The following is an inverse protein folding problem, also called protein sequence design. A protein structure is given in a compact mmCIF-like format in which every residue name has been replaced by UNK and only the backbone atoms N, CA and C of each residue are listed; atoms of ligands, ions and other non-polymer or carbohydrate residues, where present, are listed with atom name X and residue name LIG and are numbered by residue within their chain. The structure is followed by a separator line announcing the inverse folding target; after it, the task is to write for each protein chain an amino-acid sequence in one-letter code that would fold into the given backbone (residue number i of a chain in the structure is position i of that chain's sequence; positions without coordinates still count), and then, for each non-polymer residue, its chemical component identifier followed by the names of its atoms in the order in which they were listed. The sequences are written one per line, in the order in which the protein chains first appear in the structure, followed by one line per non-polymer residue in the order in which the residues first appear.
data_IF_595390529791
#
_entry.id   IF_595390529791
#
_cell.length_a   1.000
_cell.length_b   1.000
_cell.length_c   1.000
_cell.angle_alpha   90.00
_cell.angle_beta   90.00
_cell.angle_gamma   90.00
#
_symmetry.space_group_name_H-M   'P 1'
#
loop_
_entity.id
_entity.type
_entity.pdbx_description
1 polymer ?
2 non-polymer ?
3 non-polymer ?
4 non-polymer ?
5 non-polymer ?
6 water ?
#
# COMPACT_ATOMS: atom_id res chain seq x y z
N UNK A 1 -1.53 -11.95 14.59
CA UNK A 1 -0.15 -12.31 14.34
C UNK A 1 0.41 -11.63 13.11
N UNK A 2 1.43 -12.25 12.51
CA UNK A 2 2.21 -11.62 11.43
C UNK A 2 1.32 -11.16 10.28
N UNK A 3 0.45 -12.05 9.78
CA UNK A 3 -0.39 -11.69 8.66
C UNK A 3 -1.34 -10.54 9.02
N UNK A 4 -1.94 -10.60 10.20
CA UNK A 4 -2.82 -9.51 10.60
C UNK A 4 -2.04 -8.20 10.69
N UNK A 5 -0.79 -8.26 11.19
CA UNK A 5 0.00 -7.04 11.30
C UNK A 5 0.22 -6.41 9.94
N UNK A 6 0.43 -7.22 8.91
CA UNK A 6 0.57 -6.69 7.56
C UNK A 6 -0.68 -5.90 7.18
N UNK A 7 -1.85 -6.46 7.50
CA UNK A 7 -3.10 -5.77 7.21
C UNK A 7 -3.22 -4.48 7.99
N UNK A 8 -2.85 -4.52 9.27
CA UNK A 8 -2.91 -3.32 10.11
C UNK A 8 -2.03 -2.21 9.53
N UNK A 9 -0.78 -2.55 9.21
CA UNK A 9 0.14 -1.54 8.69
C UNK A 9 -0.33 -0.99 7.36
N UNK A 10 -0.82 -1.87 6.48
CA UNK A 10 -1.34 -1.44 5.20
C UNK A 10 -2.55 -0.53 5.35
N UNK A 11 -3.27 -0.63 6.45
CA UNK A 11 -4.43 0.23 6.66
C UNK A 11 -4.10 1.67 7.01
N UNK A 12 -2.83 1.99 7.28
CA UNK A 12 -2.42 3.36 7.57
C UNK A 12 -0.96 3.48 7.17
N UNK A 13 -0.66 3.09 5.93
CA UNK A 13 0.72 2.74 5.58
C UNK A 13 1.62 3.97 5.51
N UNK A 14 1.10 5.09 4.99
CA UNK A 14 1.92 6.30 4.95
C UNK A 14 2.35 6.72 6.34
N UNK A 15 1.44 6.69 7.31
CA UNK A 15 1.76 7.09 8.68
C UNK A 15 2.75 6.11 9.31
N UNK A 16 2.48 4.79 9.20
CA UNK A 16 3.36 3.80 9.83
C UNK A 16 4.74 3.82 9.18
N UNK A 17 4.77 3.92 7.85
CA UNK A 17 6.05 3.94 7.16
C UNK A 17 6.92 5.09 7.63
N UNK A 18 6.34 6.30 7.68
CA UNK A 18 7.11 7.46 8.14
C UNK A 18 7.51 7.30 9.60
N UNK A 19 6.58 6.87 10.44
CA UNK A 19 6.90 6.79 11.87
C UNK A 19 7.94 5.70 12.16
N UNK A 20 7.90 4.57 11.45
CA UNK A 20 8.89 3.53 11.70
C UNK A 20 10.25 3.95 11.14
N UNK A 21 10.28 4.56 9.95
CA UNK A 21 11.56 5.00 9.43
C UNK A 21 12.14 6.13 10.28
N UNK A 22 11.29 7.01 10.81
CA UNK A 22 11.78 8.04 11.73
C UNK A 22 12.33 7.41 13.00
N UNK A 23 11.67 6.37 13.52
CA UNK A 23 12.18 5.66 14.68
C UNK A 23 13.54 5.05 14.37
N UNK A 24 13.72 4.57 13.15
CA UNK A 24 14.99 4.01 12.72
C UNK A 24 16.08 5.08 12.69
N UNK A 25 15.82 6.20 12.02
CA UNK A 25 16.85 7.24 11.89
C UNK A 25 17.18 7.89 13.22
N UNK A 26 16.21 8.02 14.12
CA UNK A 26 16.51 8.61 15.42
C UNK A 26 17.25 7.63 16.32
N UNK A 27 16.94 6.33 16.22
CA UNK A 27 17.66 5.33 17.03
C UNK A 27 19.09 5.16 16.52
N UNK A 28 19.29 5.26 15.22
CA UNK A 28 20.59 5.07 14.59
C UNK A 28 20.94 6.28 13.74
N UNK A 29 21.27 7.41 14.36
CA UNK A 29 21.49 8.65 13.58
C UNK A 29 22.58 8.53 12.52
N UNK A 30 23.56 7.64 12.71
CA UNK A 30 24.62 7.44 11.71
C UNK A 30 24.08 6.93 10.38
N UNK A 31 22.91 6.30 10.40
CA UNK A 31 22.34 5.79 9.17
C UNK A 31 21.99 6.90 8.20
N UNK A 32 21.91 8.15 8.66
CA UNK A 32 21.72 9.28 7.75
C UNK A 32 22.84 9.38 6.73
N UNK A 33 23.96 8.69 6.93
CA UNK A 33 25.00 8.63 5.91
C UNK A 33 24.42 8.21 4.57
N UNK A 34 23.42 7.32 4.59
CA UNK A 34 22.78 6.87 3.35
C UNK A 34 21.65 7.77 2.89
N UNK A 35 21.30 8.82 3.67
CA UNK A 35 20.17 9.71 3.38
C UNK A 35 20.60 11.15 3.69
N UNK A 36 21.60 11.63 2.93
CA UNK A 36 22.23 12.91 3.24
C UNK A 36 21.27 14.08 3.25
N UNK A 37 20.20 14.01 2.45
CA UNK A 37 19.24 15.11 2.36
C UNK A 37 18.34 15.21 3.59
N UNK A 38 18.33 14.19 4.46
CA UNK A 38 17.50 14.23 5.66
C UNK A 38 18.25 14.78 6.87
N UNK A 39 19.51 15.16 6.70
CA UNK A 39 20.32 15.69 7.80
C UNK A 39 19.80 17.07 8.20
N UNK A 40 19.86 17.36 9.49
CA UNK A 40 19.51 18.69 9.96
C UNK A 40 18.03 19.01 9.89
N UNK A 41 17.17 18.00 10.03
CA UNK A 41 15.73 18.21 9.96
C UNK A 41 15.02 17.43 11.05
N UNK A 42 14.03 18.06 11.66
CA UNK A 42 13.20 17.39 12.66
C UNK A 42 12.21 16.43 11.97
N UNK A 43 11.58 15.58 12.80
CA UNK A 43 10.54 14.67 12.31
C UNK A 43 9.48 15.40 11.50
N UNK A 44 8.92 16.48 12.06
CA UNK A 44 7.86 17.21 11.36
C UNK A 44 8.35 17.81 10.05
N UNK A 45 9.61 18.22 10.00
CA UNK A 45 10.13 18.79 8.76
C UNK A 45 10.28 17.71 7.70
N UNK A 46 10.73 16.52 8.09
CA UNK A 46 10.77 15.40 7.16
C UNK A 46 9.38 15.02 6.64
N UNK A 47 8.39 14.97 7.52
CA UNK A 47 7.03 14.64 7.11
C UNK A 47 6.42 15.66 6.15
N UNK A 48 7.02 16.84 6.03
CA UNK A 48 6.59 17.86 5.08
C UNK A 48 7.32 17.78 3.75
N UNK A 49 8.36 16.95 3.66
CA UNK A 49 9.12 16.79 2.43
C UNK A 49 8.47 15.70 1.59
N UNK A 50 7.97 16.08 0.41
CA UNK A 50 7.31 15.12 -0.48
C UNK A 50 8.20 13.91 -0.77
N UNK A 51 9.49 14.15 -1.00
CA UNK A 51 10.43 13.05 -1.25
C UNK A 51 10.42 12.05 -0.10
N UNK A 52 10.40 12.53 1.13
CA UNK A 52 10.43 11.65 2.29
C UNK A 52 9.19 10.76 2.31
N UNK A 53 8.01 11.35 2.20
CA UNK A 53 6.79 10.56 2.28
C UNK A 53 6.70 9.56 1.14
N UNK A 54 7.00 10.00 -0.08
CA UNK A 54 6.95 9.11 -1.23
C UNK A 54 7.93 7.95 -1.10
N UNK A 55 9.18 8.25 -0.78
CA UNK A 55 10.18 7.18 -0.71
C UNK A 55 9.88 6.22 0.43
N UNK A 56 9.50 6.76 1.60
CA UNK A 56 9.17 5.93 2.76
C UNK A 56 8.03 4.98 2.44
N UNK A 57 6.98 5.50 1.83
CA UNK A 57 5.83 4.68 1.52
C UNK A 57 6.17 3.62 0.47
N UNK A 58 6.97 3.98 -0.54
CA UNK A 58 7.33 2.99 -1.54
C UNK A 58 8.19 1.88 -0.92
N UNK A 59 9.06 2.24 0.03
CA UNK A 59 9.86 1.22 0.70
C UNK A 59 8.96 0.27 1.46
N UNK A 60 8.02 0.82 2.22
CA UNK A 60 7.16 -0.04 3.04
C UNK A 60 6.13 -0.77 2.19
N UNK A 61 5.70 -0.17 1.07
CA UNK A 61 4.88 -0.92 0.11
C UNK A 61 5.58 -2.22 -0.23
N UNK A 62 6.87 -2.14 -0.56
CA UNK A 62 7.61 -3.35 -0.94
C UNK A 62 7.87 -4.22 0.28
N UNK A 63 8.17 -3.62 1.43
CA UNK A 63 8.41 -4.45 2.62
C UNK A 63 7.18 -5.29 2.96
N UNK A 64 5.97 -4.70 2.86
CA UNK A 64 4.77 -5.48 3.17
C UNK A 64 4.54 -6.58 2.15
N UNK A 65 4.87 -6.35 0.87
CA UNK A 65 4.76 -7.42 -0.12
C UNK A 65 5.70 -8.57 0.19
N UNK A 66 6.94 -8.25 0.57
CA UNK A 66 7.90 -9.28 0.95
C UNK A 66 7.40 -10.06 2.15
N UNK A 67 6.90 -9.34 3.18
CA UNK A 67 6.32 -9.99 4.34
C UNK A 67 5.14 -10.88 3.94
N UNK A 68 4.34 -10.40 3.00
CA UNK A 68 3.11 -11.08 2.64
C UNK A 68 3.40 -12.36 1.86
N UNK A 69 4.45 -12.33 1.02
CA UNK A 69 4.82 -13.50 0.25
C UNK A 69 5.63 -14.51 1.06
N UNK A 70 5.99 -14.16 2.29
CA UNK A 70 6.76 -15.05 3.14
C UNK A 70 5.90 -16.19 3.67
N UNK A 71 6.55 -17.31 3.99
CA UNK A 71 5.91 -18.40 4.73
C UNK A 71 6.61 -18.55 6.06
N UNK A 72 5.85 -18.56 7.14
CA UNK A 72 6.41 -18.75 8.48
C UNK A 72 7.52 -17.72 8.75
N UNK A 73 7.31 -16.49 8.30
CA UNK A 73 8.25 -15.37 8.40
C UNK A 73 9.55 -15.57 7.62
N UNK A 74 9.56 -16.49 6.66
CA UNK A 74 10.74 -16.74 5.83
C UNK A 74 10.48 -16.10 4.47
N UNK A 75 11.22 -15.08 4.08
CA UNK A 75 10.97 -14.43 2.78
C UNK A 75 11.36 -15.32 1.61
N UNK A 76 10.76 -15.02 0.45
CA UNK A 76 11.17 -15.68 -0.78
C UNK A 76 12.60 -15.30 -1.13
N UNK A 77 13.37 -16.27 -1.61
CA UNK A 77 14.69 -15.96 -2.12
C UNK A 77 14.64 -14.92 -3.25
N UNK A 78 13.60 -14.95 -4.08
CA UNK A 78 13.51 -14.00 -5.17
C UNK A 78 13.40 -12.58 -4.64
N UNK A 79 12.66 -12.41 -3.55
CA UNK A 79 12.58 -11.08 -2.97
C UNK A 79 13.94 -10.66 -2.41
N UNK A 80 14.67 -11.60 -1.81
CA UNK A 80 15.97 -11.22 -1.27
C UNK A 80 16.91 -10.79 -2.39
N UNK A 81 16.91 -11.51 -3.51
CA UNK A 81 17.78 -11.13 -4.62
C UNK A 81 17.42 -9.75 -5.16
N UNK A 82 16.12 -9.47 -5.29
CA UNK A 82 15.70 -8.14 -5.72
C UNK A 82 16.29 -7.07 -4.81
N UNK A 83 16.17 -7.25 -3.49
CA UNK A 83 16.70 -6.24 -2.56
C UNK A 83 18.21 -6.07 -2.69
N UNK A 84 18.94 -7.16 -2.94
CA UNK A 84 20.39 -7.06 -3.02
C UNK A 84 20.81 -6.44 -4.35
N UNK A 85 20.08 -6.73 -5.43
CA UNK A 85 20.49 -6.31 -6.77
C UNK A 85 19.96 -4.95 -7.19
N UNK A 86 19.03 -4.33 -6.46
CA UNK A 86 18.58 -3.00 -6.84
C UNK A 86 19.68 -1.99 -6.59
N UNK A 87 19.93 -1.11 -7.57
CA UNK A 87 21.09 -0.24 -7.52
C UNK A 87 21.04 0.77 -6.38
N UNK A 88 19.84 1.09 -5.86
CA UNK A 88 19.70 1.97 -4.72
C UNK A 88 20.31 1.38 -3.45
N UNK A 89 20.53 0.08 -3.41
CA UNK A 89 21.15 -0.60 -2.28
C UNK A 89 22.62 -0.91 -2.53
N UNK A 90 23.24 -0.23 -3.48
CA UNK A 90 24.59 -0.59 -3.92
C UNK A 90 25.57 -0.65 -2.75
N UNK A 91 25.54 0.34 -1.87
CA UNK A 91 26.52 0.38 -0.80
C UNK A 91 26.15 -0.33 0.48
N UNK A 92 24.97 -0.94 0.55
CA UNK A 92 24.41 -1.42 1.82
C UNK A 92 25.02 -2.76 2.24
N UNK A 93 25.05 -2.98 3.56
CA UNK A 93 25.37 -4.27 4.15
C UNK A 93 24.15 -4.76 4.94
N UNK A 94 24.19 -6.01 5.38
CA UNK A 94 23.04 -6.55 6.09
C UNK A 94 22.81 -5.85 7.43
N UNK A 95 23.86 -5.25 8.00
CA UNK A 95 23.69 -4.51 9.24
C UNK A 95 22.70 -3.34 9.11
N UNK A 96 22.65 -2.71 7.94
CA UNK A 96 21.67 -1.66 7.72
C UNK A 96 20.24 -2.20 7.88
N UNK A 97 19.98 -3.36 7.27
CA UNK A 97 18.65 -3.94 7.34
C UNK A 97 18.36 -4.45 8.75
N UNK A 98 19.35 -5.05 9.40
CA UNK A 98 19.16 -5.48 10.79
C UNK A 98 18.69 -4.32 11.66
N UNK A 99 19.38 -3.18 11.58
CA UNK A 99 19.01 -2.03 12.40
C UNK A 99 17.60 -1.55 12.09
N UNK A 100 17.20 -1.59 10.81
CA UNK A 100 15.84 -1.19 10.48
C UNK A 100 14.83 -2.08 11.21
N UNK A 101 15.09 -3.39 11.23
CA UNK A 101 14.12 -4.27 11.88
C UNK A 101 14.21 -4.23 13.40
N UNK A 102 15.38 -3.91 13.97
CA UNK A 102 15.43 -3.64 15.41
C UNK A 102 14.52 -2.47 15.75
N UNK A 103 14.61 -1.39 14.97
CA UNK A 103 13.80 -0.21 15.24
C UNK A 103 12.32 -0.51 15.03
N UNK A 104 12.00 -1.26 13.97
CA UNK A 104 10.61 -1.65 13.72
C UNK A 104 10.06 -2.46 14.88
N UNK A 105 10.83 -3.43 15.37
CA UNK A 105 10.35 -4.29 16.44
C UNK A 105 10.14 -3.50 17.71
N UNK A 106 11.08 -2.59 18.00
CA UNK A 106 10.96 -1.73 19.18
C UNK A 106 9.74 -0.82 19.06
N UNK A 107 9.47 -0.34 17.85
CA UNK A 107 8.28 0.49 17.63
C UNK A 107 7.01 -0.30 17.95
N UNK A 108 6.93 -1.56 17.48
CA UNK A 108 5.74 -2.35 17.76
C UNK A 108 5.63 -2.68 19.24
N UNK A 109 6.74 -2.96 19.90
CA UNK A 109 6.70 -3.24 21.33
C UNK A 109 6.22 -2.01 22.11
N UNK A 110 6.64 -0.81 21.69
CA UNK A 110 6.26 0.40 22.42
C UNK A 110 4.82 0.81 22.13
N UNK A 111 4.22 0.25 21.08
CA UNK A 111 2.84 0.56 20.76
C UNK A 111 1.90 -0.22 21.66
N UNK A 112 0.73 0.35 21.90
CA UNK A 112 -0.25 -0.37 22.67
C UNK A 112 -1.06 -1.37 21.89
N UNK A 113 -0.65 -1.68 20.67
CA UNK A 113 -1.39 -2.60 19.81
C UNK A 113 -0.80 -4.01 19.91
N UNK A 114 -1.64 -5.00 19.60
CA UNK A 114 -1.25 -6.40 19.71
C UNK A 114 -0.44 -6.85 18.50
N UNK A 115 0.59 -6.08 18.13
CA UNK A 115 1.52 -6.52 17.11
C UNK A 115 2.23 -7.78 17.57
N UNK A 116 2.54 -8.65 16.61
CA UNK A 116 3.31 -9.87 16.85
C UNK A 116 4.78 -9.53 16.68
N UNK A 117 5.33 -8.84 17.68
CA UNK A 117 6.70 -8.32 17.58
C UNK A 117 7.71 -9.45 17.39
N UNK A 118 7.46 -10.60 18.01
CA UNK A 118 8.42 -11.70 17.89
C UNK A 118 8.50 -12.21 16.46
N UNK A 119 7.35 -12.26 15.77
CA UNK A 119 7.37 -12.66 14.36
C UNK A 119 8.10 -11.64 13.48
N UNK A 120 7.93 -10.34 13.76
CA UNK A 120 8.69 -9.36 12.97
C UNK A 120 10.18 -9.45 13.26
N UNK A 121 10.53 -9.80 14.50
CA UNK A 121 11.94 -10.02 14.82
C UNK A 121 12.50 -11.20 14.04
N UNK A 122 11.76 -12.32 14.02
CA UNK A 122 12.18 -13.47 13.21
C UNK A 122 12.25 -13.11 11.73
N UNK A 123 11.22 -12.43 11.23
CA UNK A 123 11.22 -12.00 9.82
C UNK A 123 12.47 -11.21 9.49
N UNK A 124 12.80 -10.24 10.33
CA UNK A 124 14.01 -9.46 10.11
C UNK A 124 15.26 -10.32 10.09
N UNK A 125 15.37 -11.26 11.05
CA UNK A 125 16.55 -12.11 11.09
C UNK A 125 16.62 -13.02 9.88
N UNK A 126 15.46 -13.51 9.40
CA UNK A 126 15.45 -14.38 8.23
C UNK A 126 15.71 -13.60 6.96
N UNK A 127 15.28 -12.33 6.91
CA UNK A 127 15.57 -11.52 5.74
C UNK A 127 17.06 -11.21 5.66
N UNK A 128 17.67 -10.83 6.79
CA UNK A 128 19.11 -10.61 6.83
C UNK A 128 19.86 -11.85 6.35
N UNK A 129 19.44 -13.04 6.81
CA UNK A 129 20.08 -14.26 6.36
C UNK A 129 19.88 -14.47 4.88
N UNK A 130 18.68 -14.17 4.37
CA UNK A 130 18.42 -14.37 2.95
C UNK A 130 19.22 -13.37 2.12
N UNK A 131 19.34 -12.14 2.60
CA UNK A 131 20.16 -11.14 1.94
C UNK A 131 21.62 -11.60 1.84
N UNK A 132 22.18 -12.08 2.94
CA UNK A 132 23.54 -12.62 2.91
C UNK A 132 23.64 -13.75 1.89
N UNK A 133 22.70 -14.69 1.94
CA UNK A 133 22.73 -15.80 0.99
C UNK A 133 22.62 -15.32 -0.45
N UNK A 134 21.97 -14.17 -0.68
CA UNK A 134 21.83 -13.61 -2.02
C UNK A 134 22.99 -12.70 -2.40
N UNK A 135 23.95 -12.48 -1.49
CA UNK A 135 25.19 -11.83 -1.87
C UNK A 135 25.49 -10.49 -1.23
N UNK A 136 24.69 -10.07 -0.27
CA UNK A 136 24.96 -8.83 0.43
C UNK A 136 25.98 -9.06 1.53
N UNK A 137 27.00 -8.18 1.58
CA UNK A 137 28.06 -8.26 2.57
C UNK A 137 27.57 -7.88 3.96
N UNK B 1 -0.68 -11.78 -14.76
CA UNK B 1 -2.07 -11.96 -14.47
C UNK B 1 -2.60 -11.09 -13.34
N UNK B 2 -3.76 -11.50 -12.82
CA UNK B 2 -4.43 -10.76 -11.74
C UNK B 2 -3.55 -10.61 -10.51
N UNK B 3 -2.87 -11.69 -10.11
CA UNK B 3 -2.06 -11.62 -8.90
C UNK B 3 -0.84 -10.72 -9.08
N UNK B 4 -0.24 -10.74 -10.28
CA UNK B 4 0.86 -9.81 -10.53
C UNK B 4 0.38 -8.37 -10.51
N UNK B 5 -0.80 -8.11 -11.06
CA UNK B 5 -1.37 -6.77 -11.06
C UNK B 5 -1.57 -6.25 -9.64
N UNK B 6 -2.02 -7.12 -8.73
CA UNK B 6 -2.15 -6.70 -7.33
C UNK B 6 -0.79 -6.30 -6.80
N UNK B 7 0.24 -7.07 -7.13
CA UNK B 7 1.59 -6.72 -6.70
C UNK B 7 2.03 -5.39 -7.32
N UNK B 8 1.77 -5.19 -8.61
CA UNK B 8 2.12 -3.93 -9.25
C UNK B 8 1.43 -2.75 -8.59
N UNK B 9 0.10 -2.84 -8.42
CA UNK B 9 -0.65 -1.75 -7.81
C UNK B 9 -0.16 -1.48 -6.39
N UNK B 10 0.02 -2.53 -5.59
CA UNK B 10 0.47 -2.35 -4.21
C UNK B 10 1.85 -1.70 -4.13
N UNK B 11 2.70 -1.94 -5.13
CA UNK B 11 4.05 -1.40 -5.11
C UNK B 11 4.08 0.12 -5.11
N UNK B 12 3.06 0.75 -5.69
CA UNK B 12 2.95 2.21 -5.79
C UNK B 12 1.49 2.58 -5.56
N UNK B 13 0.94 2.11 -4.43
CA UNK B 13 -0.51 2.12 -4.23
C UNK B 13 -1.08 3.53 -4.25
N UNK B 14 -0.39 4.47 -3.59
CA UNK B 14 -0.91 5.84 -3.53
C UNK B 14 -0.99 6.48 -4.91
N UNK B 15 0.03 6.27 -5.75
CA UNK B 15 0.02 6.87 -7.07
C UNK B 15 -1.10 6.28 -7.92
N UNK B 16 -1.21 4.95 -7.95
CA UNK B 16 -2.26 4.29 -8.73
C UNK B 16 -3.65 4.65 -8.21
N UNK B 17 -3.82 4.67 -6.88
CA UNK B 17 -5.14 4.95 -6.32
C UNK B 17 -5.59 6.34 -6.70
N UNK B 18 -4.71 7.32 -6.55
CA UNK B 18 -5.03 8.69 -6.94
C UNK B 18 -5.31 8.79 -8.44
N UNK B 19 -4.42 8.22 -9.27
CA UNK B 19 -4.57 8.34 -10.71
C UNK B 19 -5.86 7.67 -11.20
N UNK B 20 -6.20 6.50 -10.64
CA UNK B 20 -7.41 5.81 -11.05
C UNK B 20 -8.66 6.53 -10.54
N UNK B 21 -8.65 7.00 -9.29
CA UNK B 21 -9.82 7.71 -8.81
C UNK B 21 -10.04 9.01 -9.58
N UNK B 22 -8.96 9.71 -9.93
CA UNK B 22 -9.11 10.92 -10.72
C UNK B 22 -9.72 10.60 -12.10
N UNK B 23 -9.26 9.51 -12.73
CA UNK B 23 -9.89 9.07 -13.98
C UNK B 23 -11.37 8.82 -13.79
N UNK B 24 -11.72 8.17 -12.67
CA UNK B 24 -13.12 7.92 -12.34
C UNK B 24 -13.89 9.22 -12.22
N UNK B 25 -13.38 10.16 -11.42
CA UNK B 25 -14.07 11.42 -11.18
C UNK B 25 -14.18 12.27 -12.45
N UNK B 26 -13.18 12.21 -13.31
CA UNK B 26 -13.24 13.02 -14.53
C UNK B 26 -14.16 12.37 -15.57
N UNK B 27 -14.21 11.04 -15.62
CA UNK B 27 -15.09 10.37 -16.58
C UNK B 27 -16.56 10.52 -16.20
N UNK B 28 -16.85 10.54 -14.90
CA UNK B 28 -18.22 10.60 -14.38
C UNK B 28 -18.28 11.79 -13.43
N UNK B 29 -18.33 13.01 -13.97
CA UNK B 29 -18.26 14.20 -13.11
C UNK B 29 -19.38 14.31 -12.07
N UNK B 30 -20.56 13.76 -12.34
CA UNK B 30 -21.63 13.73 -11.35
C UNK B 30 -21.26 12.93 -10.10
N UNK B 31 -20.23 12.08 -10.16
CA UNK B 31 -19.83 11.19 -9.07
C UNK B 31 -19.14 11.91 -7.92
N UNK B 32 -19.38 13.22 -7.90
CA UNK B 32 -18.74 14.19 -7.02
C UNK B 32 -19.75 14.81 -6.08
N UNK B 33 -21.05 14.65 -6.33
CA UNK B 33 -21.96 14.55 -5.21
C UNK B 33 -21.36 13.86 -4.00
N UNK B 34 -20.84 12.65 -4.20
CA UNK B 34 -20.34 11.83 -3.10
C UNK B 34 -19.10 12.40 -2.44
N UNK B 35 -18.47 13.44 -3.02
CA UNK B 35 -17.22 13.98 -2.54
C UNK B 35 -17.25 15.51 -2.63
N UNK B 36 -18.13 16.11 -1.83
CA UNK B 36 -18.39 17.54 -1.89
C UNK B 36 -17.14 18.38 -1.67
N UNK B 37 -16.18 17.87 -0.90
CA UNK B 37 -14.96 18.62 -0.60
C UNK B 37 -13.94 18.57 -1.73
N UNK B 38 -14.23 17.87 -2.83
CA UNK B 38 -13.34 17.82 -3.98
C UNK B 38 -13.81 18.69 -5.13
N UNK B 39 -14.99 19.31 -5.00
CA UNK B 39 -15.55 20.11 -6.07
C UNK B 39 -14.68 21.34 -6.31
N UNK B 40 -14.54 21.73 -7.58
CA UNK B 40 -13.81 22.93 -7.93
C UNK B 40 -12.31 22.82 -7.83
N UNK B 41 -11.76 21.61 -7.85
CA UNK B 41 -10.33 21.37 -7.75
C UNK B 41 -9.84 20.59 -8.95
N UNK B 42 -8.64 20.94 -9.44
CA UNK B 42 -7.99 20.22 -10.52
C UNK B 42 -7.37 18.91 -9.99
N UNK B 43 -6.83 18.11 -10.92
CA UNK B 43 -6.12 16.89 -10.52
C UNK B 43 -4.95 17.22 -9.60
N UNK B 44 -4.14 18.22 -9.96
CA UNK B 44 -2.97 18.57 -9.17
C UNK B 44 -3.37 19.22 -7.85
N UNK B 45 -4.52 19.90 -7.81
CA UNK B 45 -4.96 20.47 -6.54
C UNK B 45 -5.38 19.38 -5.56
N UNK B 46 -6.06 18.34 -6.04
CA UNK B 46 -6.40 17.22 -5.17
C UNK B 46 -5.17 16.40 -4.80
N UNK B 47 -4.26 16.19 -5.77
CA UNK B 47 -3.03 15.44 -5.49
C UNK B 47 -2.17 16.13 -4.45
N UNK B 48 -2.35 17.43 -4.25
CA UNK B 48 -1.61 18.17 -3.24
C UNK B 48 -2.28 18.10 -1.87
N UNK B 49 -3.52 17.61 -1.80
CA UNK B 49 -4.29 17.55 -0.56
C UNK B 49 -4.08 16.19 0.09
N UNK B 50 -3.36 16.17 1.22
CA UNK B 50 -2.97 14.91 1.82
C UNK B 50 -4.16 13.99 2.12
N UNK B 51 -5.33 14.56 2.44
CA UNK B 51 -6.49 13.74 2.77
C UNK B 51 -7.08 13.06 1.53
N UNK B 52 -6.91 13.66 0.36
CA UNK B 52 -7.29 13.01 -0.88
C UNK B 52 -6.44 11.77 -1.10
N UNK B 53 -5.12 11.91 -0.92
CA UNK B 53 -4.24 10.77 -1.06
C UNK B 53 -4.54 9.67 -0.05
N UNK B 54 -4.76 10.06 1.21
CA UNK B 54 -4.99 9.09 2.28
C UNK B 54 -6.29 8.32 2.04
N UNK B 55 -7.38 9.03 1.79
CA UNK B 55 -8.66 8.38 1.52
C UNK B 55 -8.56 7.46 0.31
N UNK B 56 -7.98 7.97 -0.79
CA UNK B 56 -7.85 7.17 -2.02
C UNK B 56 -7.08 5.88 -1.74
N UNK B 57 -5.96 6.02 -1.02
CA UNK B 57 -5.09 4.88 -0.78
C UNK B 57 -5.76 3.86 0.14
N UNK B 58 -6.50 4.33 1.15
CA UNK B 58 -7.17 3.41 2.06
C UNK B 58 -8.27 2.63 1.34
N UNK B 59 -9.03 3.30 0.49
CA UNK B 59 -10.00 2.63 -0.38
C UNK B 59 -9.31 1.57 -1.23
N UNK B 60 -8.23 1.95 -1.91
CA UNK B 60 -7.61 1.00 -2.82
C UNK B 60 -6.88 -0.09 -2.06
N UNK B 61 -6.38 0.19 -0.86
CA UNK B 61 -5.81 -0.88 -0.05
C UNK B 61 -6.87 -1.93 0.25
N UNK B 62 -8.07 -1.49 0.64
CA UNK B 62 -9.15 -2.45 0.87
C UNK B 62 -9.48 -3.19 -0.41
N UNK B 63 -9.54 -2.49 -1.55
CA UNK B 63 -9.82 -3.18 -2.81
C UNK B 63 -8.78 -4.25 -3.12
N UNK B 64 -7.50 -3.98 -2.83
CA UNK B 64 -6.47 -4.99 -3.07
C UNK B 64 -6.58 -6.16 -2.10
N UNK B 65 -6.96 -5.90 -0.85
CA UNK B 65 -7.23 -6.99 0.08
C UNK B 65 -8.33 -7.90 -0.47
N UNK B 66 -9.43 -7.30 -0.90
CA UNK B 66 -10.54 -8.08 -1.45
C UNK B 66 -10.10 -8.83 -2.69
N UNK B 67 -9.39 -8.15 -3.60
CA UNK B 67 -8.90 -8.80 -4.81
C UNK B 67 -7.95 -9.95 -4.49
N UNK B 68 -7.07 -9.78 -3.50
CA UNK B 68 -6.12 -10.85 -3.18
C UNK B 68 -6.80 -12.06 -2.53
N UNK B 69 -7.91 -11.84 -1.80
CA UNK B 69 -8.63 -12.95 -1.20
C UNK B 69 -9.59 -13.64 -2.17
N UNK B 70 -9.82 -13.06 -3.35
CA UNK B 70 -10.68 -13.64 -4.36
C UNK B 70 -10.05 -14.91 -4.95
N UNK B 71 -10.90 -15.80 -5.47
CA UNK B 71 -10.48 -16.94 -6.27
C UNK B 71 -11.05 -16.76 -7.67
N UNK B 72 -10.19 -16.84 -8.70
CA UNK B 72 -10.63 -16.68 -10.08
C UNK B 72 -11.50 -15.45 -10.24
N UNK B 73 -11.07 -14.34 -9.62
CA UNK B 73 -11.74 -13.05 -9.66
C UNK B 73 -13.13 -13.04 -9.04
N UNK B 74 -13.45 -14.02 -8.20
CA UNK B 74 -14.70 -14.04 -7.45
C UNK B 74 -14.40 -13.65 -6.01
N UNK B 75 -14.92 -12.52 -5.52
CA UNK B 75 -14.66 -12.12 -4.14
C UNK B 75 -15.39 -12.98 -3.12
N UNK B 76 -14.85 -12.98 -1.90
CA UNK B 76 -15.53 -13.63 -0.79
C UNK B 76 -16.80 -12.86 -0.43
N UNK B 77 -17.88 -13.62 -0.16
CA UNK B 77 -19.15 -13.00 0.18
C UNK B 77 -19.03 -12.12 1.42
N UNK B 78 -18.19 -12.52 2.38
CA UNK B 78 -17.98 -11.73 3.58
C UNK B 78 -17.42 -10.35 3.25
N UNK B 79 -16.44 -10.28 2.36
CA UNK B 79 -15.90 -9.00 1.95
C UNK B 79 -16.96 -8.12 1.30
N UNK B 80 -17.83 -8.72 0.48
CA UNK B 80 -18.90 -7.95 -0.14
C UNK B 80 -19.81 -7.33 0.92
N UNK B 81 -20.07 -8.07 1.99
CA UNK B 81 -20.93 -7.56 3.05
C UNK B 81 -20.27 -6.40 3.80
N UNK B 82 -18.96 -6.46 3.99
CA UNK B 82 -18.24 -5.36 4.64
C UNK B 82 -18.43 -4.08 3.85
N UNK B 83 -18.27 -4.15 2.53
CA UNK B 83 -18.37 -2.95 1.70
C UNK B 83 -19.80 -2.40 1.68
N UNK B 84 -20.82 -3.25 1.81
CA UNK B 84 -22.16 -2.70 1.89
C UNK B 84 -22.47 -2.22 3.31
N UNK B 85 -21.85 -2.85 4.30
CA UNK B 85 -22.10 -2.51 5.71
C UNK B 85 -21.04 -1.57 6.28
N UNK B 86 -20.68 -0.56 5.50
CA UNK B 86 -19.86 0.56 5.94
C UNK B 86 -20.72 1.82 5.94
N UNK B 87 -20.52 2.68 6.96
CA UNK B 87 -21.34 3.87 7.07
C UNK B 87 -21.04 4.87 5.95
N UNK B 88 -19.83 4.86 5.41
CA UNK B 88 -19.47 5.75 4.31
C UNK B 88 -20.13 5.34 3.00
N UNK B 89 -20.73 4.15 2.92
CA UNK B 89 -21.40 3.67 1.71
C UNK B 89 -22.92 3.65 1.87
N UNK B 90 -23.46 4.40 2.84
CA UNK B 90 -24.89 4.34 3.10
C UNK B 90 -25.69 4.77 1.88
N UNK B 91 -25.26 5.83 1.19
CA UNK B 91 -25.99 6.33 0.06
C UNK B 91 -25.59 5.78 -1.30
N UNK B 92 -24.80 4.72 -1.34
CA UNK B 92 -24.21 4.24 -2.58
C UNK B 92 -25.11 3.25 -3.31
N UNK B 93 -24.97 3.22 -4.63
CA UNK B 93 -25.55 2.21 -5.50
C UNK B 93 -24.43 1.29 -5.97
N UNK B 94 -24.82 0.11 -6.46
CA UNK B 94 -23.82 -0.69 -7.16
C UNK B 94 -23.32 0.02 -8.42
N UNK B 95 -24.10 0.97 -8.93
CA UNK B 95 -23.66 1.74 -10.09
C UNK B 95 -22.41 2.56 -9.81
N UNK B 96 -22.28 3.08 -8.58
CA UNK B 96 -21.08 3.84 -8.23
C UNK B 96 -19.84 2.98 -8.32
N UNK B 97 -19.93 1.72 -7.89
CA UNK B 97 -18.82 0.79 -7.99
C UNK B 97 -18.59 0.34 -9.42
N UNK B 98 -19.68 0.11 -10.17
CA UNK B 98 -19.54 -0.28 -11.57
C UNK B 98 -18.78 0.79 -12.35
N UNK B 99 -19.04 2.06 -12.04
CA UNK B 99 -18.37 3.14 -12.77
C UNK B 99 -16.90 3.26 -12.37
N UNK B 100 -16.60 3.06 -11.09
CA UNK B 100 -15.19 3.05 -10.67
C UNK B 100 -14.41 1.95 -11.41
N UNK B 101 -15.01 0.77 -11.55
CA UNK B 101 -14.28 -0.30 -12.20
C UNK B 101 -14.19 -0.10 -13.70
N UNK B 102 -15.19 0.56 -14.30
CA UNK B 102 -15.06 0.92 -15.71
C UNK B 102 -13.82 1.79 -15.90
N UNK B 103 -13.69 2.81 -15.04
CA UNK B 103 -12.52 3.70 -15.16
C UNK B 103 -11.23 2.95 -14.86
N UNK B 104 -11.24 2.04 -13.88
CA UNK B 104 -10.05 1.25 -13.58
C UNK B 104 -9.62 0.43 -14.79
N UNK B 105 -10.57 -0.23 -15.44
CA UNK B 105 -10.24 -1.07 -16.58
C UNK B 105 -9.75 -0.21 -17.74
N UNK B 106 -10.42 0.91 -18.00
CA UNK B 106 -9.96 1.80 -19.06
C UNK B 106 -8.58 2.37 -18.74
N UNK B 107 -8.30 2.65 -17.47
CA UNK B 107 -6.95 3.07 -17.08
C UNK B 107 -5.93 2.00 -17.46
N UNK B 108 -6.20 0.76 -17.05
CA UNK B 108 -5.28 -0.34 -17.35
C UNK B 108 -5.12 -0.54 -18.85
N UNK B 109 -6.22 -0.44 -19.60
CA UNK B 109 -6.14 -0.64 -21.06
C UNK B 109 -5.31 0.44 -21.73
N UNK B 110 -5.31 1.67 -21.19
CA UNK B 110 -4.54 2.75 -21.77
C UNK B 110 -3.12 2.78 -21.27
N UNK B 111 -2.82 2.02 -20.22
CA UNK B 111 -1.47 2.01 -19.70
C UNK B 111 -0.54 1.22 -20.62
N UNK B 112 0.73 1.58 -20.58
CA UNK B 112 1.66 0.80 -21.37
C UNK B 112 1.99 -0.54 -20.77
N UNK B 113 1.46 -0.85 -19.59
CA UNK B 113 1.83 -2.06 -18.88
C UNK B 113 0.87 -3.19 -19.19
N UNK B 114 1.35 -4.42 -18.97
CA UNK B 114 0.60 -5.63 -19.28
C UNK B 114 -0.31 -6.03 -18.11
N UNK B 115 -1.22 -5.12 -17.78
CA UNK B 115 -2.27 -5.43 -16.83
C UNK B 115 -3.20 -6.46 -17.44
N UNK B 116 -3.76 -7.32 -16.60
CA UNK B 116 -4.79 -8.28 -17.02
C UNK B 116 -6.15 -7.59 -16.91
N UNK B 117 -6.41 -6.70 -17.87
CA UNK B 117 -7.58 -5.82 -17.77
C UNK B 117 -8.88 -6.61 -17.74
N UNK B 118 -8.95 -7.74 -18.44
CA UNK B 118 -10.22 -8.46 -18.41
C UNK B 118 -10.46 -9.17 -17.10
N UNK B 119 -9.39 -9.57 -16.40
CA UNK B 119 -9.56 -10.11 -15.05
C UNK B 119 -10.16 -9.05 -14.14
N UNK B 120 -9.67 -7.81 -14.25
CA UNK B 120 -10.20 -6.72 -13.44
C UNK B 120 -11.63 -6.40 -13.84
N UNK B 121 -11.93 -6.45 -15.15
CA UNK B 121 -13.31 -6.28 -15.57
C UNK B 121 -14.19 -7.34 -14.95
N UNK B 122 -13.77 -8.62 -15.05
CA UNK B 122 -14.53 -9.70 -14.44
C UNK B 122 -14.65 -9.52 -12.93
N UNK B 123 -13.53 -9.18 -12.26
CA UNK B 123 -13.57 -8.95 -10.82
C UNK B 123 -14.56 -7.84 -10.46
N UNK B 124 -14.50 -6.72 -11.19
CA UNK B 124 -15.46 -5.64 -10.98
C UNK B 124 -16.91 -6.08 -11.11
N UNK B 125 -17.22 -6.86 -12.14
CA UNK B 125 -18.60 -7.34 -12.28
C UNK B 125 -18.98 -8.30 -11.16
N UNK B 126 -18.06 -9.19 -10.77
CA UNK B 126 -18.38 -10.13 -9.70
C UNK B 126 -18.54 -9.39 -8.37
N UNK B 127 -17.74 -8.33 -8.17
CA UNK B 127 -17.88 -7.55 -6.95
C UNK B 127 -19.20 -6.78 -6.94
N UNK B 128 -19.62 -6.27 -8.10
CA UNK B 128 -20.89 -5.54 -8.19
C UNK B 128 -22.08 -6.46 -7.93
N UNK B 129 -22.06 -7.65 -8.55
CA UNK B 129 -23.12 -8.61 -8.30
C UNK B 129 -23.12 -9.10 -6.86
N UNK B 130 -21.94 -9.22 -6.26
CA UNK B 130 -21.86 -9.63 -4.86
C UNK B 130 -22.36 -8.53 -3.93
N UNK B 131 -22.03 -7.26 -4.25
CA UNK B 131 -22.58 -6.17 -3.47
C UNK B 131 -24.10 -6.17 -3.52
N UNK B 132 -24.67 -6.37 -4.70
CA UNK B 132 -26.13 -6.46 -4.80
C UNK B 132 -26.65 -7.64 -3.99
N UNK B 133 -25.98 -8.80 -4.08
CA UNK B 133 -26.37 -9.94 -3.27
C UNK B 133 -26.29 -9.62 -1.78
N UNK B 134 -25.28 -8.84 -1.39
CA UNK B 134 -25.11 -8.47 0.02
C UNK B 134 -26.04 -7.34 0.44
N UNK B 135 -26.92 -6.88 -0.45
CA UNK B 135 -27.96 -5.94 -0.10
C UNK B 135 -27.88 -4.57 -0.74
N UNK B 136 -26.84 -4.25 -1.49
CA UNK B 136 -26.70 -2.90 -2.03
C UNK B 136 -27.70 -2.64 -3.15
N UNK B 137 -28.32 -1.46 -3.12
CA UNK B 137 -29.22 -1.03 -4.17
C UNK B 137 -28.46 -0.75 -5.46
X LIG C 1 15.51 2.98 -2.14
X LIG C 1 12.97 -0.92 -0.64
X LIG C 1 15.77 -1.28 3.28
X LIG C 1 18.47 2.44 1.68
X LIG C 1 14.54 2.01 -2.02
X LIG C 1 13.34 1.90 -2.83
X LIG C 1 12.66 0.81 -2.41
X LIG C 1 13.38 0.21 -1.32
X LIG C 1 11.33 0.25 -2.94
X LIG C 1 12.99 2.88 -3.98
X LIG C 1 11.76 3.73 -3.65
X LIG C 1 11.90 5.09 -4.26
X LIG C 1 11.03 5.96 -3.97
X LIG C 1 12.86 5.33 -5.04
X LIG C 1 13.46 -1.37 0.56
X LIG C 1 12.94 -2.45 1.40
X LIG C 1 13.71 -2.52 2.50
X LIG C 1 14.76 -1.52 2.37
X LIG C 1 11.69 -3.28 1.03
X LIG C 1 13.66 -3.47 3.72
X LIG C 1 12.99 -4.62 3.76
X LIG C 1 16.72 -0.28 3.22
X LIG C 1 17.68 0.06 4.25
X LIG C 1 18.44 1.09 3.81
X LIG C 1 17.96 1.44 2.49
X LIG C 1 17.76 -0.69 5.60
X LIG C 1 19.59 1.86 4.52
X LIG C 1 19.88 1.73 5.83
X LIG C 1 17.90 2.91 0.51
X LIG C 1 18.41 4.03 -0.27
X LIG C 1 17.58 4.20 -1.33
X LIG C 1 16.55 3.18 -1.25
X LIG C 1 19.66 4.84 0.14
X LIG C 1 17.68 5.26 -2.46
X LIG C 1 17.89 6.69 -1.98
X LIG C 1 16.59 7.32 -1.57
X LIG C 1 15.52 6.83 -2.02
X LIG C 1 16.61 8.30 -0.79
X LIG C 1 14.54 0.96 -1.11
X LIG C 1 14.57 -0.85 1.19
X LIG C 1 16.93 0.58 2.16
X LIG C 1 16.78 2.40 -0.13
X LIG C 1 15.80 0.69 0.44
X LIG D 1 15.49 5.75 1.00
X LIG D 1 14.43 5.75 2.06
X LIG D 1 13.82 6.93 2.47
X LIG D 1 12.84 6.95 3.46
X LIG D 1 12.46 5.77 4.07
X LIG D 1 13.10 4.60 3.71
X LIG D 1 14.07 4.59 2.71
X LIG D 1 12.74 3.35 4.37
X LIG D 1 13.49 2.41 4.26
X LIG D 1 11.69 3.32 5.01
X LIG D 1 14.14 8.10 1.84
X LIG E 1 -2.18 -5.74 15.34
X LIG E 1 -1.93 -5.89 13.94
X LIG E 1 -3.44 -6.52 15.72
X LIG E 1 -4.54 -5.95 15.02
X LIG F 1 0.33 -15.56 11.72
X LIG F 1 0.31 -17.00 11.61
X LIG F 1 0.40 -14.98 10.40
X LIG F 1 -0.92 -15.12 12.33
X LIG F 1 1.44 -15.13 12.57
X LIG G 1 20.46 16.06 12.73
X LIG G 1 21.17 16.30 11.49
X LIG G 1 19.43 15.06 12.47
X LIG G 1 19.81 17.27 13.19
X LIG G 1 21.40 15.57 13.73
X LIG H 1 14.07 12.12 20.64
X LIG H 1 14.01 13.53 20.39
X LIG H 1 13.50 11.39 19.43
X LIG H 1 12.13 11.78 19.22
X LIG I 1 1.96 -9.27 -2.05
X LIG I 1 1.27 -8.61 -0.99
X LIG I 1 1.66 -8.50 -3.33
X LIG I 1 0.24 -8.45 -3.47
X LIG J 1 -2.30 7.29 5.41
X LIG J 1 -1.33 6.72 6.30
X LIG J 1 -2.89 6.17 4.54
X LIG J 1 -1.83 5.55 3.81
X LIG K 1 15.16 11.80 11.46
X LIG K 1 16.49 11.63 11.94
X LIG K 1 14.62 13.13 11.95
X LIG K 1 14.60 13.09 13.37
X LIG L 1 15.77 -17.83 5.48
X LIG L 1 15.48 -16.48 5.15
X LIG L 1 17.26 -18.00 5.71
X LIG L 1 17.95 -17.57 4.54
X LIG M 1 -14.73 5.71 2.32
X LIG M 1 -13.43 1.35 0.57
X LIG M 1 -15.99 2.21 -3.47
X LIG M 1 -17.75 6.25 -1.44
X LIG M 1 -14.09 4.50 2.17
X LIG M 1 -13.05 3.97 3.02
X LIG M 1 -12.69 2.77 2.54
X LIG M 1 -13.49 2.48 1.37
X LIG M 1 -11.59 1.87 3.15
X LIG M 1 -12.44 4.67 4.25
X LIG M 1 -11.64 5.88 3.83
X LIG M 1 -10.94 6.46 5.03
X LIG M 1 -10.06 7.34 4.87
X LIG M 1 -11.26 6.03 6.18
X LIG M 1 -13.95 1.20 -0.70
X LIG M 1 -13.65 0.15 -1.66
X LIG M 1 -14.35 0.39 -2.79
X LIG M 1 -15.13 1.60 -2.57
X LIG M 1 -12.67 -1.01 -1.37
X LIG M 1 -14.40 -0.42 -4.10
X LIG M 1 -13.86 -1.64 -4.27
X LIG M 1 -16.63 3.42 -3.32
X LIG M 1 -17.25 4.21 -4.37
X LIG M 1 -17.74 5.34 -3.80
X LIG M 1 -17.43 5.30 -2.38
X LIG M 1 -17.31 3.75 -5.85
X LIG M 1 -18.50 6.53 -4.46
X LIG M 1 -18.66 6.69 -5.78
X LIG M 1 -17.05 6.51 -0.27
X LIG M 1 -17.10 7.73 0.52
X LIG M 1 -16.26 7.57 1.57
X LIG M 1 -15.65 6.26 1.46
X LIG M 1 -17.99 8.94 0.18
X LIG M 1 -15.92 8.56 2.72
X LIG M 1 -15.39 9.91 2.21
X LIG M 1 -13.91 10.02 1.90
X LIG M 1 -13.50 11.15 1.53
X LIG M 1 -13.12 9.03 1.98
X LIG M 1 -14.34 3.55 1.17
X LIG M 1 -14.85 2.07 -1.30
X LIG M 1 -16.76 4.12 -2.13
X LIG M 1 -16.16 5.65 0.33
X LIG M 1 -15.51 3.87 -0.50
X LIG N 1 -13.96 8.01 -0.75
X LIG N 1 -12.89 7.90 -1.78
X LIG N 1 -11.87 8.84 -1.87
X LIG N 1 -10.87 8.74 -2.82
X LIG N 1 -10.86 7.69 -3.72
X LIG N 1 -11.88 6.76 -3.64
X LIG N 1 -12.87 6.86 -2.69
X LIG N 1 -11.89 5.63 -4.57
X LIG N 1 -10.95 5.52 -5.35
X LIG N 1 -12.86 4.89 -4.56
X LIG N 1 -11.86 9.89 -0.99
X LIG O 1 -25.37 5.60 -9.75
X LIG O 1 -23.93 5.48 -9.97
X LIG O 1 -26.08 4.49 -10.38
X LIG O 1 -25.64 5.58 -8.31
X LIG O 1 -25.85 6.87 -10.31
X LIG P 1 -16.18 17.17 -11.70
X LIG P 1 -17.39 16.78 -11.05
X LIG P 1 -15.48 15.88 -12.14
X LIG P 1 -14.07 15.98 -12.13
X LIG Q 1 1.17 -13.38 -1.32
X LIG Q 1 1.23 -13.05 -2.70
X LIG Q 1 -0.05 -12.72 -0.69
X LIG Q 1 -1.25 -13.35 -1.14
X LIG R 1 -10.21 16.44 -10.41
X LIG R 1 -10.41 17.13 -11.64
X LIG R 1 -11.10 15.22 -10.44
X LIG R 1 -12.44 15.69 -10.54
#
# INVERSE_FOLDING_TARGET
GFKQDIATLRGDLRTYAQDIFLAFLNKYPDEKRNFKNYVGKSDQELKSMAKFGDHTEKVFNLMMEVADRATDCVPLASDASTLVQMKQHSGLTTGNFEKLFVALVEYMRASGQSFDSQSWDRFGKNLVSALSSAGMK
GFKQDIATLRGDLRTYAQDIFLAFLNKYPDEKRNFKNYVGKSDQELKSMAKFGDHTEKVFNLMMEVADRATDCVPLASDASTLVQMKQHSGLTTGNFEKLFVALVEYMRASGQSFDSQSWDRFGKNLVSALSSAGMK
HEM CHA CHB CHC CHD C1A C2A C3A C4A CMA CAA CBA CGA O1A O2A C1B C2B C3B C4B CMB CAB CBB C1C C2C C3C C4C CMC CAC CBC C1D C2D C3D C4D CMD CAD CBD CGD O1D O2D NA NB NC ND FE
MYJ C1 C2 C3 C4 C5 C6 C7 N1 O1 O2 O3
EDO C1 O1 C2 O2
SO4 S O1 O2 O3 O4
SO4 S O1 O2 O3 O4
EDO C1 O1 C2 O2
EDO C1 O1 C2 O2
EDO C1 O1 C2 O2
EDO C1 O1 C2 O2
EDO C1 O1 C2 O2
HEM CHA CHB CHC CHD C1A C2A C3A C4A CMA CAA CBA CGA O1A O2A C1B C2B C3B C4B CMB CAB CBB C1C C2C C3C C4C CMC CAC CBC C1D C2D C3D C4D CMD CAD CBD CGD O1D O2D NA NB NC ND FE
MYJ C1 C2 C3 C4 C5 C6 C7 N1 O1 O2 O3
SO4 S O1 O2 O3 O4
EDO C1 O1 C2 O2
EDO C1 O1 C2 O2
EDO C1 O1 C2 O2
#
